data_IF_205984077124
#
_entry.id   IF_205984077124
#
_cell.length_a   1.000
_cell.length_b   1.000
_cell.length_c   1.000
_cell.angle_alpha   90.00
_cell.angle_beta   90.00
_cell.angle_gamma   90.00
#
_symmetry.space_group_name_H-M   'P 1'
#
loop_
_entity.id
_entity.type
_entity.pdbx_description
1 polymer ?
#
# COMPACT_ATOMS: atom_id res chain seq x y z
N UNK A 1 5.64 -11.60 21.72
CA UNK A 1 5.08 -10.08 20.80
C UNK A 1 5.41 -10.14 19.06
N UNK A 2 6.69 -10.91 19.28
CA UNK A 2 7.60 -10.65 18.04
C UNK A 2 6.88 -11.80 17.28
N UNK A 3 6.70 -12.85 17.39
CA UNK A 3 6.43 -14.12 16.70
C UNK A 3 4.94 -13.63 16.23
N UNK A 4 3.88 -12.61 16.80
CA UNK A 4 2.86 -11.87 16.17
C UNK A 4 2.89 -11.36 14.80
N UNK A 5 3.71 -9.89 15.57
CA UNK A 5 4.57 -9.25 14.58
C UNK A 5 4.97 -9.83 13.22
N UNK A 6 5.59 -10.94 13.26
CA UNK A 6 6.84 -11.72 12.10
C UNK A 6 5.32 -12.32 10.81
N UNK A 7 4.16 -13.01 12.15
CA UNK A 7 3.04 -13.06 11.12
C UNK A 7 2.02 -12.39 10.85
N UNK A 8 2.13 -11.35 11.30
CA UNK A 8 1.27 -9.84 10.55
C UNK A 8 1.82 -9.23 9.25
N UNK A 9 3.27 -8.98 9.57
CA UNK A 9 4.15 -8.15 8.66
C UNK A 9 4.48 -9.00 7.02
N UNK A 10 4.30 -10.22 7.27
CA UNK A 10 4.43 -10.99 6.14
C UNK A 10 4.13 -10.59 4.42
N UNK A 11 2.50 -10.46 4.74
CA UNK A 11 2.18 -9.92 3.14
C UNK A 11 2.19 -9.29 2.87
N UNK A 12 2.21 -7.64 3.74
CA UNK A 12 2.94 -5.95 3.28
C UNK A 12 3.95 -6.58 2.85
N UNK A 13 4.58 -6.86 3.97
CA UNK A 13 6.70 -7.25 3.22
C UNK A 13 6.69 -7.53 1.98
N UNK A 14 5.79 -8.88 1.98
CA UNK A 14 5.92 -9.30 0.26
C UNK A 14 6.14 -8.36 -0.74
N UNK A 15 4.18 -7.66 -0.49
CA UNK A 15 4.49 -6.32 -1.70
C UNK A 15 5.20 -5.50 -1.64
N UNK A 16 5.73 -4.88 -0.48
CA UNK A 16 7.10 -4.02 -0.58
C UNK A 16 8.42 -4.23 -1.33
N UNK A 17 8.65 -6.00 -1.14
CA UNK A 17 9.39 -6.69 -2.10
C UNK A 17 9.31 -6.56 -3.56
N UNK A 18 7.87 -6.74 -3.61
CA UNK A 18 7.72 -6.52 -5.41
C UNK A 18 8.02 -5.69 -5.83
N UNK A 19 7.49 -4.18 -4.94
CA UNK A 19 7.55 -2.90 -5.08
C UNK A 19 8.44 -1.87 -5.66
N UNK A 20 9.23 -2.52 -4.45
CA UNK A 20 11.00 -2.12 -4.37
C UNK A 20 11.66 -2.84 -5.76
N UNK A 21 11.13 -3.90 -6.14
CA UNK A 21 11.76 -5.40 -7.46
C UNK A 21 11.33 -4.57 -8.38
N UNK A 22 10.03 -4.00 -8.71
CA UNK A 22 9.53 -3.33 -10.08
C UNK A 22 9.59 -1.80 -10.20
N UNK A 23 10.38 -1.46 -9.12
CA UNK A 23 10.55 0.40 -9.12
C UNK A 23 11.98 0.45 -9.17
N UNK A 24 12.84 -0.47 -8.59
CA UNK A 24 14.17 -0.09 -8.94
C UNK A 24 15.32 -1.16 -9.47
N UNK A 25 14.58 -2.11 -9.96
CA UNK A 25 15.41 -3.70 -10.42
C UNK A 25 14.89 -3.83 -11.83
N UNK A 26 13.65 -3.65 -12.48
CA UNK A 26 13.15 -3.85 -13.43
C UNK A 26 13.89 -2.73 -14.81
N UNK A 27 14.40 -2.59 -16.17
CA UNK A 27 14.35 -1.80 -16.83
C UNK A 27 13.00 -0.88 -17.57
N UNK A 28 13.33 0.33 -17.37
CA UNK A 28 12.30 1.05 -18.22
C UNK A 28 11.97 0.47 -19.54
N UNK A 29 13.38 0.25 -20.06
CA UNK A 29 12.68 -0.02 -21.20
C UNK A 29 12.09 -1.51 -21.95
N UNK A 30 12.09 -2.25 -20.99
CA UNK A 30 11.23 -3.60 -20.99
C UNK A 30 9.75 -3.44 -20.77
N UNK A 31 9.02 -2.41 -20.36
CA UNK A 31 7.63 -2.03 -20.34
C UNK A 31 7.03 -1.62 -21.82
N UNK A 32 6.07 -2.94 -21.88
CA UNK A 32 5.52 -2.13 -23.46
C UNK A 32 4.87 -0.85 -23.07
N UNK A 33 4.96 0.31 -24.15
CA UNK A 33 4.33 1.87 -23.94
C UNK A 33 2.87 1.27 -24.12
N UNK A 34 2.00 1.39 -23.20
CA UNK A 34 0.60 1.14 -23.38
C UNK A 34 0.30 2.27 -24.17
N UNK A 35 -0.09 2.29 -25.35
CA UNK A 35 -0.97 3.03 -26.22
C UNK A 35 -1.97 3.71 -26.20
N UNK A 36 -2.37 3.81 -24.89
CA UNK A 36 -3.74 4.48 -24.23
C UNK A 36 -3.03 5.61 -23.76
N UNK A 37 -3.53 6.66 -24.62
CA UNK A 37 -3.14 8.45 -24.13
C UNK A 37 -4.12 8.59 -22.96
N UNK A 38 -3.50 8.44 -21.38
CA UNK A 38 -4.48 8.49 -20.51
C UNK A 38 -4.40 10.03 -20.03
N UNK A 39 -4.82 10.80 -19.71
CA UNK A 39 -4.99 12.03 -18.81
C UNK A 39 -3.10 12.59 -17.96
N UNK A 40 -3.07 11.13 -16.94
CA UNK A 40 -2.27 11.48 -16.15
C UNK A 40 -1.16 9.79 -16.71
N UNK A 41 -0.07 9.99 -17.03
CA UNK A 41 0.93 9.41 -17.51
C UNK A 41 0.76 7.55 -16.32
N UNK A 42 0.55 6.69 -17.05
CA UNK A 42 0.66 5.59 -16.74
C UNK A 42 1.78 4.62 -15.47
N UNK A 43 2.78 5.64 -14.88
CA UNK A 43 3.53 4.84 -14.20
C UNK A 43 2.96 6.10 -12.49
N UNK A 44 2.52 6.54 -12.75
CA UNK A 44 1.59 7.84 -11.32
C UNK A 44 0.28 6.63 -10.95
N UNK A 45 -0.48 5.97 -12.07
CA UNK A 45 -1.39 5.19 -11.66
C UNK A 45 -0.90 3.82 -11.41
N UNK A 46 0.17 2.99 -11.91
CA UNK A 46 1.31 2.06 -11.17
C UNK A 46 1.39 2.38 -9.67
N UNK A 47 2.17 3.68 -9.37
CA UNK A 47 2.57 3.75 -8.16
C UNK A 47 0.88 3.90 -7.06
N UNK A 48 -0.03 4.90 -7.58
CA UNK A 48 -1.14 5.37 -6.89
C UNK A 48 -1.40 3.75 -6.85
N UNK A 49 -1.63 2.68 -7.46
CA UNK A 49 -2.27 1.23 -7.39
C UNK A 49 -1.35 0.55 -6.38
N UNK A 50 0.01 0.28 -6.44
CA UNK A 50 0.98 -0.33 -5.66
C UNK A 50 0.62 0.16 -4.07
N UNK A 51 0.64 1.26 -4.14
CA UNK A 51 0.35 1.77 -2.59
C UNK A 51 -1.00 1.70 -1.58
N UNK A 52 -1.86 1.65 -2.94
CA UNK A 52 -3.42 1.39 -2.36
C UNK A 52 -3.21 0.14 -2.12
N UNK A 53 -2.54 -1.03 -2.90
CA UNK A 53 -2.35 -2.00 -2.49
C UNK A 53 -1.95 -2.29 -1.27
N UNK A 54 -0.89 -2.19 -1.26
CA UNK A 54 0.19 -1.93 0.00
C UNK A 54 -0.53 -1.66 1.07
N UNK A 55 -0.93 -0.18 1.42
CA UNK A 55 -1.91 0.28 2.69
C UNK A 55 -2.90 -1.03 2.77
N UNK A 56 -3.91 -0.83 1.74
CA UNK A 56 -4.76 -1.68 2.19
C UNK A 56 -4.49 -3.32 2.31
N UNK A 57 -3.63 -4.47 1.87
CA UNK A 57 -3.11 -5.66 2.71
C UNK A 57 -2.65 -5.31 4.13
N UNK A 58 -2.18 -4.39 4.13
CA UNK A 58 -1.25 -4.05 5.73
C UNK A 58 -2.88 -3.56 6.83
N UNK A 59 -3.87 -2.86 5.93
CA UNK A 59 -5.08 -2.32 7.04
C UNK A 59 -5.99 -3.70 6.96
N UNK A 60 -6.59 -4.45 6.17
CA UNK A 60 -7.08 -5.73 6.14
C UNK A 60 -6.44 -6.88 6.91
N UNK A 61 -5.33 -7.15 6.85
CA UNK A 61 -4.38 -8.09 7.50
C UNK A 61 -5.08 -7.47 9.07
N UNK A 62 -4.55 -6.56 9.59
CA UNK A 62 -4.50 -6.03 11.10
C UNK A 62 -6.57 -6.31 11.06
N UNK A 63 -6.94 -5.48 10.71
CA UNK A 63 -8.49 -5.56 11.15
C UNK A 63 -9.13 -7.46 10.88
N UNK A 64 -8.89 -7.94 10.24
CA UNK A 64 -9.06 -9.29 9.81
C UNK A 64 -8.48 -10.02 11.28
N UNK A 65 -7.18 -9.49 12.11
CA UNK A 65 -7.26 -10.79 13.18
C UNK A 65 -7.39 -9.88 14.17
N UNK A 66 -8.15 -9.07 14.65
CA UNK A 66 -8.77 -8.56 15.53
C UNK A 66 -10.65 -8.62 15.26
N UNK A 67 -10.61 -9.57 14.38
CA UNK A 67 -11.99 -9.35 14.10
C UNK A 67 -12.87 -8.17 13.88
N UNK A 68 -12.18 -6.60 13.25
CA UNK A 68 -12.68 -5.08 13.95
C UNK A 68 -12.61 -4.22 14.86
N UNK A 69 -12.17 -5.26 16.05
CA UNK A 69 -11.68 -4.88 17.18
C UNK A 69 -10.39 -3.63 17.32
N UNK A 70 -10.15 -3.12 16.09
CA UNK A 70 -8.71 -2.71 16.45
C UNK A 70 -8.71 -1.16 16.68
N UNK A 71 -7.56 -0.36 17.20
CA UNK A 71 -7.31 0.73 17.49
C UNK A 71 -7.31 1.90 16.35
N UNK A 72 -7.89 2.27 15.62
CA UNK A 72 -7.81 3.30 14.29
C UNK A 72 -6.67 3.79 14.30
N UNK A 73 -6.19 4.26 15.51
CA UNK A 73 -4.79 4.88 15.43
C UNK A 73 -3.45 4.67 14.76
N UNK A 74 -4.15 3.03 15.53
CA UNK A 74 -2.75 2.04 14.98
C UNK A 74 -3.08 1.45 13.73
N UNK A 75 -4.15 1.51 13.02
CA UNK A 75 -4.31 1.24 11.92
C UNK A 75 -3.87 2.20 10.95
N UNK A 76 -3.86 3.67 11.15
CA UNK A 76 -3.71 4.90 9.99
C UNK A 76 -1.76 4.53 10.39
N UNK A 77 -0.94 4.46 11.29
CA UNK A 77 0.25 4.50 12.05
C UNK A 77 0.56 3.27 10.81
N UNK A 78 0.07 1.93 10.69
CA UNK A 78 0.56 1.00 10.37
C UNK A 78 0.40 0.90 9.03
N UNK A 79 -0.56 1.60 8.37
CA UNK A 79 -1.30 0.84 6.92
C UNK A 79 -1.44 2.35 5.95
N UNK A 80 -0.99 3.17 6.99
CA UNK A 80 -0.53 5.08 5.86
C UNK A 80 0.64 4.90 6.35
N UNK A 81 1.22 5.09 7.47
CA UNK A 81 2.26 6.32 7.68
C UNK A 81 3.65 5.58 6.98
N UNK A 82 3.48 3.92 7.32
CA UNK A 82 4.73 3.07 7.36
C UNK A 82 4.80 3.25 5.38
N UNK A 83 3.98 2.72 4.69
CA UNK A 83 3.87 2.66 3.30
C UNK A 83 4.33 4.33 3.08
N UNK A 84 3.62 5.15 3.61
CA UNK A 84 4.34 6.57 2.93
C UNK A 84 5.47 6.97 3.30
N UNK A 85 6.41 6.52 4.25
CA UNK A 85 7.66 6.71 4.67
C UNK A 85 8.55 5.66 3.58
N UNK A 86 8.21 4.35 3.41
CA UNK A 86 8.70 3.80 2.74
C UNK A 86 8.88 4.03 1.05
N UNK A 87 7.75 4.61 0.36
CA UNK A 87 7.67 5.17 -0.78
C UNK A 87 8.45 6.55 -0.93
N UNK A 88 8.46 7.24 0.12
CA UNK A 88 9.64 8.28 0.64
C UNK A 88 10.98 7.92 0.09
N UNK A 89 11.07 6.49 0.69
CA UNK A 89 12.88 6.12 0.76
C UNK A 89 13.04 5.32 -0.33
N UNK A 90 11.80 4.75 -1.49
CA UNK A 90 12.24 3.85 -2.59
C UNK A 90 12.48 5.39 -3.71
N UNK A 91 11.58 6.45 -3.11
CA UNK A 91 12.08 7.63 -4.28
C UNK A 91 13.66 8.09 -4.17
N UNK A 92 13.72 8.30 -2.79
CA UNK A 92 15.28 9.13 -2.50
C UNK A 92 16.35 8.09 -3.44
N UNK A 93 15.92 6.44 -2.82
CA UNK A 93 16.89 5.28 -3.72
C UNK A 93 17.00 5.54 -5.21
N UNK A 94 15.85 5.83 -5.78
CA UNK A 94 16.06 5.67 -7.28
C UNK A 94 16.68 6.60 -7.91
N UNK A 95 16.43 8.05 -7.07
CA UNK A 95 16.99 9.19 -7.36
C UNK A 95 18.78 9.29 -7.45
N UNK A 96 19.02 8.24 -6.17
CA UNK A 96 20.56 8.41 -5.76
C UNK A 96 21.20 7.15 -6.57
N UNK A 97 20.94 6.38 -6.37
CA UNK A 97 21.24 5.25 -6.98
C UNK A 97 20.89 4.58 -8.50
N UNK A 98 19.64 4.78 -8.92
CA UNK A 98 18.89 4.48 -10.11
C UNK A 98 19.59 5.95 -11.44
N UNK A 99 20.39 5.75 -11.69
CA UNK A 99 20.42 6.66 -13.13
C UNK A 99 19.40 6.62 -13.78
N UNK A 100 19.20 5.63 -14.52
CA UNK A 100 18.64 5.18 -15.40
C UNK A 100 16.82 5.13 -14.67
N UNK A 101 16.09 5.66 -13.54
CA UNK A 101 14.95 5.89 -12.97
C UNK A 101 15.19 7.38 -12.61
N UNK A 102 14.07 8.20 -12.92
CA UNK A 102 14.02 9.53 -12.82
C UNK A 102 12.91 9.60 -11.33
N UNK A 103 13.27 9.25 -10.10
CA UNK A 103 12.80 9.64 -8.87
C UNK A 103 12.14 11.21 -9.19
N UNK A 104 10.85 10.99 -9.44
CA UNK A 104 10.18 12.41 -9.03
C UNK A 104 8.83 12.62 -7.90
N UNK A 105 8.84 13.64 -7.41
CA UNK A 105 8.14 14.08 -6.18
C UNK A 105 6.74 13.42 -6.99
N UNK A 106 6.32 13.63 -8.05
CA UNK A 106 4.54 13.29 -8.40
C UNK A 106 4.34 11.80 -8.16
N UNK A 107 5.70 10.85 -8.28
CA UNK A 107 5.25 9.70 -7.90
C UNK A 107 5.67 9.31 -6.82
N UNK A 108 5.83 10.12 -5.79
CA UNK A 108 5.95 10.11 -4.25
C UNK A 108 4.24 10.27 -3.63
N UNK A 109 3.63 11.98 -4.95
CA UNK A 109 2.56 11.96 -4.59
C UNK A 109 1.28 10.71 -4.93
N UNK A 110 1.59 10.29 -5.65
CA UNK A 110 0.94 8.93 -6.72
C UNK A 110 0.71 8.05 -5.13
N UNK A 111 2.22 7.66 -4.63
CA UNK A 111 2.05 6.46 -3.48
C UNK A 111 1.51 7.42 -2.26
N UNK A 112 1.59 8.31 -1.93
CA UNK A 112 0.78 8.78 -0.36
C UNK A 112 -0.84 9.06 -0.92
N UNK A 113 -1.53 9.52 -2.04
CA UNK A 113 -2.63 9.44 -2.80
C UNK A 113 -3.37 8.19 -2.21
N UNK A 114 -2.25 7.07 -3.36
CA UNK A 114 -2.40 5.38 -3.05
C UNK A 114 -2.67 4.99 -1.49
N UNK A 115 -1.85 4.97 -1.04
CA UNK A 115 -1.80 5.09 0.75
C UNK A 115 -3.09 5.72 1.76
N UNK A 116 -3.42 6.64 1.39
CA UNK A 116 -4.48 7.77 1.79
C UNK A 116 -5.81 7.21 1.49
N UNK A 117 -5.85 6.64 -0.08
CA UNK A 117 -7.09 6.02 -0.57
C UNK A 117 -7.46 4.64 -0.22
N UNK A 118 -6.93 3.74 0.83
CA UNK A 118 -6.71 2.71 1.84
C UNK A 118 -7.65 3.32 2.77
N UNK A 119 -7.69 4.11 3.36
CA UNK A 119 -8.40 4.28 4.66
C UNK A 119 -9.97 3.93 4.51
N UNK A 120 -11.01 4.71 3.27
CA UNK A 120 -12.30 4.48 3.64
C UNK A 120 -12.82 2.84 2.81
N UNK A 121 -11.70 2.10 2.18
CA UNK A 121 -12.03 0.95 2.16
C UNK A 121 -11.99 -0.07 3.52
N UNK A 122 -10.88 0.11 4.25
CA UNK A 122 -10.39 -0.70 5.48
C UNK A 122 -11.29 -0.27 6.49
N UNK A 123 -12.03 1.20 6.45
CA UNK A 123 -13.05 1.52 7.11
C UNK A 123 -14.40 0.56 7.35
N UNK A 124 -14.58 0.48 5.66
CA UNK A 124 -15.97 0.06 5.43
C UNK A 124 -15.92 -1.38 5.76
N UNK A 125 -14.53 -2.30 5.46
CA UNK A 125 -14.39 -3.57 5.48
C UNK A 125 -14.45 -3.98 7.18
N UNK A 126 -14.03 -2.79 8.03
CA UNK A 126 -14.33 -3.08 9.21
C UNK A 126 -15.21 -3.06 10.10
N UNK A 127 -16.21 -2.06 9.79
CA UNK A 127 -17.99 -2.36 9.78
C UNK A 127 -18.65 -3.26 9.36
N UNK A 128 -18.07 -3.81 8.03
CA UNK A 128 -18.80 -4.84 7.48
C UNK A 128 -18.44 -5.98 8.49
N UNK A 129 -17.00 -6.51 8.65
CA UNK A 129 -16.40 -7.26 9.89
C UNK A 129 -17.69 -7.51 11.28
N UNK A 130 -18.06 -6.08 12.12
CA UNK A 130 -18.79 -5.74 13.24
C UNK A 130 -20.09 -6.18 13.31
N UNK A 131 -20.33 -6.00 11.93
CA UNK A 131 -21.96 -6.20 11.20
C UNK A 131 -22.26 -7.35 11.25
N UNK A 132 -21.46 -8.14 10.82
CA UNK A 132 -21.66 -9.72 10.90
C UNK A 132 -21.80 -10.47 11.94
N UNK A 133 -21.06 -10.02 12.96
CA UNK A 133 -20.86 -10.64 14.42
C UNK A 133 -22.02 -10.35 15.56
N UNK A 134 -22.42 -9.11 14.90
CA UNK A 134 -23.33 -8.26 15.87
C UNK A 134 -24.78 -9.38 15.20
N UNK A 135 -25.29 -9.57 14.12
CA UNK A 135 -26.09 -10.40 13.60
C UNK A 135 -26.10 -11.90 14.10
N UNK A 136 -24.97 -12.54 14.07
CA UNK A 136 -24.68 -13.62 13.91
C UNK A 136 -24.79 -13.85 16.18
N UNK A 137 -24.95 -12.67 16.67
CA UNK A 137 -25.46 -12.62 18.09
C UNK A 137 -26.71 -12.89 18.41
N UNK A 138 -27.71 -12.35 17.38
CA UNK A 138 -29.11 -12.49 17.70
C UNK A 138 -30.01 -13.32 16.96
N UNK A 139 -29.29 -14.66 16.56
CA UNK A 139 -29.51 -15.98 16.28
C UNK A 139 -29.27 -16.90 17.70
#
# INVERSE_FOLDING_TARGET
MLKRIFKYSWPPAIIAIIIFYLCCLIPTQEIPEVGIDFFIPTDKIVHFLMYLGLAGVASFNYIYDKNGHIIILKLILFAVLIPIIYGGFIEILQAKYFPERSGDWYDFLADVLGALSSLPFSLWFRSFLLNRQLNDQEI
#
